data_IF_794650698569
#
_entry.id   IF_794650698569
#
_cell.length_a   1.000
_cell.length_b   1.000
_cell.length_c   1.000
_cell.angle_alpha   90.00
_cell.angle_beta   90.00
_cell.angle_gamma   90.00
#
_symmetry.space_group_name_H-M   'P 1'
#
loop_
_entity.id
_entity.type
_entity.pdbx_description
1 polymer ?
#
# COMPACT_ATOMS: atom_id res chain seq x y z
N UNK A 1 -31.09 -30.18 8.92
CA UNK A 1 -30.83 -29.31 8.15
C UNK A 1 -29.78 -29.85 7.43
N UNK A 2 -29.85 -30.19 6.08
CA UNK A 2 -28.83 -30.91 5.36
C UNK A 2 -27.42 -30.23 5.24
N UNK A 3 -26.30 -30.90 5.84
CA UNK A 3 -24.47 -30.58 5.44
C UNK A 3 -24.27 -30.45 4.19
N UNK A 4 -24.74 -29.44 3.48
CA UNK A 4 -24.42 -28.92 1.85
C UNK A 4 -22.64 -29.23 2.42
N UNK A 5 -22.00 -30.40 1.64
CA UNK A 5 -20.18 -29.64 1.20
C UNK A 5 -20.10 -29.37 0.12
N UNK A 6 -19.94 -28.02 0.48
CA UNK A 6 -19.58 -27.14 0.03
C UNK A 6 -17.70 -27.52 -0.80
N UNK A 7 -17.40 -28.17 -1.74
CA UNK A 7 -15.76 -28.17 -2.19
C UNK A 7 -15.12 -27.47 -1.80
N UNK A 8 -13.70 -27.73 -0.45
CA UNK A 8 -12.71 -26.59 -0.34
C UNK A 8 -12.88 -25.64 -1.63
N UNK A 9 -12.34 -26.35 -2.73
CA UNK A 9 -12.33 -25.66 -4.15
C UNK A 9 -12.29 -24.89 -4.75
N UNK A 10 -13.91 -24.63 -4.43
CA UNK A 10 -15.14 -23.75 -5.18
C UNK A 10 -14.91 -22.55 -4.40
N UNK A 11 -14.76 -22.15 -3.06
CA UNK A 11 -14.51 -21.49 -2.16
C UNK A 11 -13.36 -20.46 -2.04
N UNK A 12 -12.39 -21.46 -2.16
CA UNK A 12 -10.92 -20.22 -2.37
C UNK A 12 -10.92 -19.62 -3.68
N UNK A 13 -11.42 -20.41 -4.78
CA UNK A 13 -11.06 -19.92 -6.12
C UNK A 13 -11.67 -18.36 -6.02
N UNK A 14 -13.32 -18.89 -5.52
CA UNK A 14 -14.39 -17.54 -5.44
C UNK A 14 -13.60 -16.52 -4.62
N UNK A 15 -13.69 -16.60 -3.56
CA UNK A 15 -12.61 -15.89 -2.40
C UNK A 15 -11.23 -15.16 -3.13
N UNK A 16 -10.32 -15.63 -4.11
CA UNK A 16 -8.98 -15.12 -4.72
C UNK A 16 -9.68 -14.50 -5.59
N UNK A 17 -11.03 -14.24 -6.46
CA UNK A 17 -11.30 -13.84 -7.40
C UNK A 17 -12.19 -12.38 -6.59
N UNK A 18 -12.62 -12.73 -5.82
CA UNK A 18 -13.38 -11.57 -4.90
C UNK A 18 -12.67 -10.58 -4.23
N UNK A 19 -11.60 -11.32 -3.95
CA UNK A 19 -10.39 -10.08 -3.19
C UNK A 19 -9.44 -9.46 -4.01
N UNK A 20 -9.43 -9.70 -5.82
CA UNK A 20 -8.15 -9.74 -6.73
C UNK A 20 -7.18 -9.78 -6.13
N UNK A 21 -6.70 -11.19 -5.24
CA UNK A 21 -5.64 -12.08 -4.98
C UNK A 21 -5.20 -11.21 -3.30
N UNK A 22 -5.76 -10.26 -3.06
CA UNK A 22 -4.69 -10.07 -1.71
C UNK A 22 -4.95 -10.94 -0.56
N UNK A 23 -6.15 -11.95 -0.61
CA UNK A 23 -6.04 -12.57 0.89
C UNK A 23 -5.95 -13.53 0.60
N UNK A 24 -4.99 -14.37 -1.27
CA UNK A 24 -4.72 -15.60 -0.99
C UNK A 24 -2.89 -14.97 -1.30
N UNK A 25 -2.58 -13.83 -1.20
CA UNK A 25 -1.08 -13.30 -1.19
C UNK A 25 -0.28 -12.75 0.13
N UNK A 26 0.27 -13.66 1.17
CA UNK A 26 0.50 -13.20 1.78
C UNK A 26 1.72 -12.06 1.77
N UNK A 27 2.63 -11.95 0.68
CA UNK A 27 3.72 -10.68 0.91
C UNK A 27 2.65 -9.16 0.88
N UNK A 28 1.59 -9.41 -0.08
CA UNK A 28 0.23 -8.17 0.02
C UNK A 28 0.11 -8.04 1.38
N UNK A 29 -0.34 -9.01 1.87
CA UNK A 29 -0.54 -8.86 3.37
C UNK A 29 -0.12 -8.36 4.13
N UNK A 30 1.25 -9.10 4.44
CA UNK A 30 2.42 -8.42 4.99
C UNK A 30 3.00 -6.94 4.89
N UNK A 31 3.06 -6.52 3.42
CA UNK A 31 3.09 -5.20 2.94
C UNK A 31 1.85 -4.27 3.36
N UNK A 32 0.45 -4.40 3.59
CA UNK A 32 -0.12 -3.98 4.13
C UNK A 32 0.23 -3.71 5.50
N UNK A 33 0.23 -4.59 6.36
CA UNK A 33 0.67 -4.38 7.96
C UNK A 33 1.78 -3.77 8.10
N UNK A 34 2.86 -4.25 7.50
CA UNK A 34 3.88 -3.23 8.15
C UNK A 34 3.90 -2.13 7.13
N UNK A 35 3.03 -1.18 6.21
CA UNK A 35 3.24 -0.47 5.68
C UNK A 35 1.94 0.76 7.01
N UNK A 36 1.10 0.22 7.66
CA UNK A 36 0.28 0.52 8.54
C UNK A 36 1.18 0.78 9.93
N UNK A 37 2.09 -0.36 10.08
CA UNK A 37 3.11 0.06 11.36
C UNK A 37 3.94 1.15 11.00
N UNK A 38 4.35 1.35 9.43
CA UNK A 38 5.56 2.18 9.66
C UNK A 38 4.99 3.63 8.95
N UNK A 39 3.86 4.07 8.30
CA UNK A 39 3.53 4.62 7.68
C UNK A 39 3.67 6.39 8.01
N UNK A 40 3.67 6.37 9.46
CA UNK A 40 4.19 7.89 10.81
C UNK A 40 5.10 7.86 11.26
N UNK A 41 6.19 6.74 10.78
CA UNK A 41 7.42 6.78 11.52
C UNK A 41 8.56 8.06 11.24
N UNK A 42 8.93 8.64 12.68
CA UNK A 42 9.22 10.50 12.76
C UNK A 42 8.23 11.32 11.94
N UNK A 43 7.30 11.05 12.53
CA UNK A 43 6.48 12.38 11.82
C UNK A 43 6.68 13.57 13.07
N UNK A 44 6.92 14.41 12.27
CA UNK A 44 7.02 15.65 13.63
C UNK A 44 5.82 16.27 14.16
N UNK A 45 4.44 15.93 13.97
CA UNK A 45 3.03 16.43 14.13
C UNK A 45 2.21 17.36 13.31
N UNK A 46 3.29 18.25 12.01
CA UNK A 46 3.08 19.05 11.36
C UNK A 46 2.81 18.74 9.93
N UNK A 47 1.56 19.50 9.38
CA UNK A 47 1.27 19.15 7.79
C UNK A 47 2.64 19.57 7.07
N UNK A 48 2.60 18.70 5.95
CA UNK A 48 3.17 19.02 4.71
C UNK A 48 3.70 20.02 4.26
N UNK A 49 2.68 21.27 4.39
CA UNK A 49 2.68 22.54 3.79
C UNK A 49 3.32 23.07 5.16
N UNK A 50 3.68 23.06 6.12
CA UNK A 50 4.53 23.83 7.49
C UNK A 50 6.28 23.06 7.46
N UNK A 51 5.92 21.97 7.10
CA UNK A 51 7.80 21.08 6.42
C UNK A 51 8.16 21.82 5.38
N UNK A 52 7.72 22.29 4.06
CA UNK A 52 8.22 22.32 3.18
C UNK A 52 8.58 24.14 3.32
N UNK A 53 7.85 24.58 4.59
CA UNK A 53 8.83 26.11 5.00
C UNK A 53 9.58 26.03 6.19
N UNK A 54 9.28 24.75 6.74
CA UNK A 54 10.35 24.73 7.73
C UNK A 54 11.88 23.90 8.05
N UNK A 55 11.25 22.31 7.02
CA UNK A 55 12.32 21.61 6.93
C UNK A 55 12.89 21.27 5.22
N UNK A 56 13.75 22.81 5.22
CA UNK A 56 13.82 22.78 3.59
C UNK A 56 14.87 21.86 3.33
N UNK A 57 15.60 20.84 4.31
CA UNK A 57 16.76 19.86 3.35
C UNK A 57 15.47 18.68 2.63
N UNK A 58 15.17 18.29 3.36
CA UNK A 58 13.89 17.31 3.20
C UNK A 58 12.74 17.62 2.10
N UNK A 59 12.44 19.00 2.43
CA UNK A 59 11.38 19.61 1.01
C UNK A 59 12.12 19.45 0.15
N UNK A 60 13.69 19.73 -0.24
CA UNK A 60 14.36 20.30 -1.47
C UNK A 60 14.32 18.64 -2.06
N UNK A 61 14.69 17.84 -1.12
CA UNK A 61 14.98 15.76 -1.03
C UNK A 61 14.00 15.62 -2.00
N UNK A 62 12.90 15.59 -1.17
CA UNK A 62 10.89 15.15 -1.74
C UNK A 62 10.61 15.95 -2.99
N UNK A 63 11.11 16.70 -3.39
CA UNK A 63 11.06 18.20 -4.19
C UNK A 63 9.02 18.52 -3.78
N UNK A 64 9.14 19.14 -2.62
CA UNK A 64 7.69 19.48 -1.87
C UNK A 64 6.75 18.73 -2.38
N UNK A 65 6.92 17.17 -2.14
CA UNK A 65 5.32 16.22 -2.37
C UNK A 65 5.86 15.26 -1.27
N UNK A 66 4.54 14.93 -0.66
CA UNK A 66 4.50 14.03 0.74
C UNK A 66 6.00 13.90 1.23
N UNK A 67 6.19 14.73 2.05
CA UNK A 67 7.27 14.49 2.80
C UNK A 67 7.69 14.14 3.71
N UNK A 68 6.17 13.74 4.42
CA UNK A 68 6.58 13.05 5.82
C UNK A 68 6.29 11.41 5.22
N UNK A 69 5.44 11.23 4.35
CA UNK A 69 5.62 10.17 3.93
C UNK A 69 6.21 9.36 3.77
N UNK A 70 7.41 10.33 2.73
CA UNK A 70 8.82 9.41 2.21
C UNK A 70 9.59 10.01 3.07
N UNK A 71 9.50 10.48 3.91
CA UNK A 71 10.79 10.35 5.32
C UNK A 71 10.09 9.00 5.95
N UNK A 72 8.85 8.40 6.39
CA UNK A 72 8.34 7.30 6.79
C UNK A 72 8.95 5.79 6.09
N UNK A 73 8.80 5.90 4.57
CA UNK A 73 9.19 5.27 3.71
C UNK A 73 10.88 4.91 3.47
N UNK A 74 11.49 6.09 3.79
CA UNK A 74 12.95 5.87 3.61
C UNK A 74 13.78 5.75 5.44
N UNK A 75 13.29 5.99 6.54
CA UNK A 75 13.74 5.49 7.41
C UNK A 75 13.47 4.10 7.64
N UNK A 76 12.11 3.58 7.87
CA UNK A 76 11.86 2.02 7.81
C UNK A 76 12.37 1.32 6.96
N UNK A 77 12.55 1.89 5.42
CA UNK A 77 13.51 1.01 4.39
C UNK A 77 14.72 0.46 4.84
N UNK A 78 15.54 1.80 5.02
CA UNK A 78 17.27 1.74 5.45
C UNK A 78 17.16 0.91 6.39
N UNK A 79 16.28 0.90 7.82
CA UNK A 79 16.09 -0.10 9.23
C UNK A 79 15.93 -1.42 8.49
N UNK A 80 15.01 -1.72 7.58
CA UNK A 80 14.67 -2.98 7.22
C UNK A 80 16.04 -3.48 6.27
N UNK A 81 16.75 -2.98 6.18
CA UNK A 81 18.18 -3.00 5.01
C UNK A 81 19.08 -3.12 5.91
N UNK A 82 18.94 -2.93 7.14
CA UNK A 82 20.67 -3.71 8.46
C UNK A 82 20.16 -5.18 8.32
N UNK A 83 21.31 -5.47 8.60
CA UNK A 83 22.07 -6.74 8.84
C UNK A 83 21.56 -7.58 9.78
N UNK A 84 20.60 -7.52 10.99
CA UNK A 84 20.02 -7.56 11.74
C UNK A 84 18.88 -7.92 11.36
N UNK A 85 18.21 -7.89 10.20
CA UNK A 85 17.05 -8.21 9.90
C UNK A 85 16.75 -9.19 8.85
N UNK A 86 18.08 -9.16 8.17
CA UNK A 86 18.38 -10.96 7.06
C UNK A 86 17.56 -11.86 7.29
N UNK A 87 17.20 -12.32 8.42
CA UNK A 87 16.52 -13.08 7.98
C UNK A 87 14.70 -13.03 8.27
N UNK A 88 14.47 -12.18 8.65
CA UNK A 88 12.99 -11.42 7.99
C UNK A 88 12.69 -10.96 7.21
N UNK A 89 14.27 -10.02 5.95
CA UNK A 89 14.01 -10.32 4.85
C UNK A 89 13.77 -11.63 3.46
N UNK A 90 14.82 -12.65 4.21
CA UNK A 90 14.52 -13.87 3.64
C UNK A 90 13.30 -14.63 3.92
N UNK A 91 12.49 -14.16 4.70
CA UNK A 91 11.07 -14.68 4.99
C UNK A 91 9.94 -14.01 3.90
N UNK A 92 10.46 -12.35 3.63
CA UNK A 92 9.41 -11.31 2.98
C UNK A 92 9.40 -11.84 1.15
N UNK A 93 11.06 -12.00 0.65
CA UNK A 93 11.37 -12.44 -0.57
C UNK A 93 12.40 -12.75 -0.45
N UNK A 94 12.60 -13.60 -2.03
CA UNK A 94 14.05 -14.59 -2.35
C UNK A 94 14.39 -14.10 -2.98
N UNK A 95 13.71 -13.43 -4.59
CA UNK A 95 14.00 -13.17 -5.78
C UNK A 95 14.07 -11.34 -5.91
N UNK A 96 14.44 -11.17 -6.74
CA UNK A 96 14.64 -9.37 -6.83
C UNK A 96 13.64 -9.34 -7.35
N UNK A 97 12.70 -9.86 -8.43
CA UNK A 97 11.51 -9.66 -8.52
C UNK A 97 10.30 -9.66 -6.93
N UNK A 98 10.60 -10.39 -6.74
CA UNK A 98 9.60 -10.28 -5.10
C UNK A 98 10.40 -9.05 -4.07
N UNK A 99 11.52 -8.87 -4.23
CA UNK A 99 11.97 -7.74 -3.90
C UNK A 99 11.04 -6.27 -4.04
N UNK A 100 11.57 -6.22 -5.29
CA UNK A 100 11.07 -4.99 -6.07
C UNK A 100 9.69 -4.88 -5.73
N UNK A 101 9.01 -5.82 -6.25
CA UNK A 101 7.57 -5.62 -5.88
C UNK A 101 6.60 -5.80 -4.71
N UNK A 102 7.16 -6.43 -3.47
CA UNK A 102 7.36 -6.18 -1.92
C UNK A 102 7.41 -4.15 -1.81
N UNK A 103 8.90 -3.59 -2.18
CA UNK A 103 8.88 -2.40 -2.27
C UNK A 103 7.77 -1.77 -2.91
N UNK A 104 7.60 -1.53 -3.73
CA UNK A 104 6.91 -1.05 -4.54
C UNK A 104 5.05 -1.15 -3.60
N UNK A 105 5.00 -1.92 -3.38
CA UNK A 105 3.44 -2.18 -2.52
C UNK A 105 3.66 -1.66 -1.30
N UNK A 106 4.30 -1.70 -0.67
CA UNK A 106 5.15 -0.84 0.68
C UNK A 106 4.97 0.96 0.49
N UNK A 107 5.68 1.00 -0.98
CA UNK A 107 5.90 2.64 -1.31
C UNK A 107 4.96 3.00 -1.41
N UNK A 108 3.84 2.23 -2.31
CA UNK A 108 2.25 3.22 -2.60
C UNK A 108 1.71 3.13 -1.86
N UNK A 109 1.40 2.42 -0.59
CA UNK A 109 0.36 2.11 0.58
C UNK A 109 0.68 3.46 1.43
N UNK A 110 1.97 3.21 1.67
CA UNK A 110 2.37 4.85 2.32
C UNK A 110 2.23 6.12 1.62
N UNK A 111 2.60 6.03 0.79
CA UNK A 111 2.47 7.17 0.26
C UNK A 111 0.94 7.74 -0.02
N UNK A 112 -0.30 6.67 0.21
CA UNK A 112 -1.15 6.80 -0.01
C UNK A 112 -1.94 8.02 0.64
N UNK A 113 -1.34 7.51 2.33
CA UNK A 113 -1.75 8.68 3.44
C UNK A 113 -1.94 9.47 3.04
N UNK A 114 -0.86 10.25 2.13
CA UNK A 114 -0.73 12.10 2.05
C UNK A 114 -2.52 12.16 1.32
N UNK A 115 -3.08 12.51 2.67
CA UNK A 115 -4.37 12.93 1.64
C UNK A 115 -5.31 14.23 2.34
N UNK A 116 -3.53 15.36 1.88
CA UNK A 116 -4.12 16.41 2.22
C UNK A 116 -3.69 17.27 1.35
N UNK A 117 -3.07 16.40 -0.12
CA UNK A 117 -2.84 17.03 -1.25
C UNK A 117 -4.18 16.42 -2.54
N UNK A 118 -4.79 17.65 -2.44
CA UNK A 118 -5.93 17.60 -3.68
C UNK A 118 -5.50 17.05 -5.04
N UNK A 119 -4.47 17.39 -5.46
CA UNK A 119 -3.87 16.89 -6.92
C UNK A 119 -3.92 15.78 -6.39
N UNK A 120 -3.23 14.89 -5.60
CA UNK A 120 -3.27 13.48 -5.22
C UNK A 120 -4.48 12.54 -5.35
N UNK A 121 -5.54 13.93 -3.77
CA UNK A 121 -6.91 13.00 -3.86
C UNK A 121 -7.63 12.76 -5.44
N UNK A 122 -7.70 13.93 -6.11
CA UNK A 122 -8.25 14.03 -7.60
C UNK A 122 -7.55 13.13 -8.41
N UNK A 123 -6.20 12.51 -8.32
CA UNK A 123 -5.69 11.33 -9.53
C UNK A 123 -6.66 10.19 -8.60
N UNK A 124 -6.30 9.96 -7.43
CA UNK A 124 -6.33 8.50 -6.51
C UNK A 124 -8.00 8.11 -6.86
N UNK A 125 -9.26 9.06 -6.96
CA UNK A 125 -10.18 9.18 -7.35
C UNK A 125 -10.56 8.97 -9.26
N UNK A 126 -9.52 9.52 -9.73
CA UNK A 126 -9.52 8.99 -10.95
C UNK A 126 -9.40 7.75 -11.41
N UNK A 127 -8.13 7.31 -10.65
CA UNK A 127 -7.71 5.90 -10.68
C UNK A 127 -8.86 5.04 -10.17
N UNK A 128 -9.48 5.18 -9.36
CA UNK A 128 -10.87 4.64 -8.60
C UNK A 128 -11.77 4.31 -9.84
N UNK A 129 -12.43 5.54 -9.92
CA UNK A 129 -13.35 5.54 -11.31
C UNK A 129 -13.11 4.93 -12.75
N UNK A 130 -11.52 4.38 -13.12
CA UNK A 130 -11.39 4.07 -13.98
C UNK A 130 -10.97 2.37 -13.74
N UNK A 131 -10.37 2.04 -12.70
CA UNK A 131 -10.55 0.68 -12.40
C UNK A 131 -11.65 0.10 -12.16
N UNK A 132 -12.70 0.43 -11.91
CA UNK A 132 -14.25 0.00 -11.29
C UNK A 132 -15.18 0.57 -12.24
N UNK A 133 -15.18 1.18 -13.56
CA UNK A 133 -16.41 1.96 -14.19
C UNK A 133 -17.06 0.25 -14.75
N UNK A 134 -18.62 0.50 -15.11
CA UNK A 134 -19.12 -0.63 -16.17
C UNK A 134 -18.58 -0.86 -17.01
N UNK A 135 -17.42 -0.02 -17.49
CA UNK A 135 -16.39 -0.80 -18.96
C UNK A 135 -15.81 -1.10 -18.88
N UNK A 136 -15.23 -1.74 -17.38
CA UNK A 136 -13.54 -1.95 -17.17
C UNK A 136 -14.04 -3.81 -17.29
N UNK A 137 -14.37 -3.83 -18.75
CA UNK A 137 -14.29 -5.66 -18.84
C UNK A 137 -12.83 -5.86 -19.33
N UNK A 138 -11.89 -6.25 -18.60
CA UNK A 138 -11.12 -7.33 -18.93
C UNK A 138 -10.69 -7.81 -17.61
N UNK A 139 -10.32 -9.07 -17.14
CA UNK A 139 -9.80 -9.82 -16.40
C UNK A 139 -8.31 -9.90 -16.23
N UNK A 140 -7.74 -9.02 -16.85
CA UNK A 140 -6.25 -9.61 -17.07
C UNK A 140 -5.37 -9.62 -15.81
N UNK A 141 -4.61 -10.16 -15.50
CA UNK A 141 -3.66 -10.15 -14.71
C UNK A 141 -3.32 -9.11 -13.64
N UNK A 142 -2.81 -7.86 -14.67
CA UNK A 142 -2.17 -6.50 -14.81
C UNK A 142 -4.13 -6.08 -14.17
N UNK A 143 -5.03 -6.27 -14.62
CA UNK A 143 -6.19 -5.32 -14.08
C UNK A 143 -6.41 -6.00 -12.74
N UNK A 144 -6.02 -7.29 -12.28
CA UNK A 144 -6.52 -7.60 -11.32
C UNK A 144 -5.49 -6.95 -10.01
N UNK A 145 -4.10 -7.13 -10.27
CA UNK A 145 -2.92 -6.50 -9.53
C UNK A 145 -3.16 -4.55 -9.24
N UNK A 146 -3.69 -4.23 -10.23
CA UNK A 146 -3.77 -2.79 -10.51
C UNK A 146 -5.27 -2.47 -9.23
N UNK A 147 -6.38 -3.15 -9.58
CA UNK A 147 -7.67 -2.90 -8.50
C UNK A 147 -7.26 -3.41 -7.24
N UNK A 148 -6.31 -4.09 -6.76
CA UNK A 148 -5.51 -4.91 -5.50
C UNK A 148 -4.85 -3.21 -4.90
N UNK A 149 -4.13 -3.28 -5.70
CA UNK A 149 -3.25 -1.64 -5.46
C UNK A 149 -4.42 -1.06 -4.93
N UNK A 150 -5.50 -0.42 -5.89
CA UNK A 150 -6.28 0.81 -5.20
C UNK A 150 -7.17 0.52 -4.52
N UNK A 151 -7.56 -0.98 -3.91
CA UNK A 151 -8.38 -1.42 -2.79
C UNK A 151 -7.34 -1.03 -1.33
N UNK A 152 -5.97 -1.20 -1.97
CA UNK A 152 -5.16 -1.08 -0.34
C UNK A 152 -4.49 0.28 -0.47
N UNK A 153 -4.35 1.30 -1.22
CA UNK A 153 -4.16 2.68 -1.02
C UNK A 153 -5.78 3.32 -0.45
N UNK A 154 -6.94 2.95 -0.43
CA UNK A 154 -8.13 3.21 -0.05
C UNK A 154 -8.14 2.46 1.54
N UNK A 155 -7.67 0.96 1.79
CA UNK A 155 -7.93 0.38 2.89
C UNK A 155 -6.92 1.25 4.34
N UNK A 156 -6.06 1.64 3.38
CA UNK A 156 -5.04 2.27 4.51
C UNK A 156 -5.65 3.79 4.75
N UNK A 157 -5.59 4.44 4.30
CA UNK A 157 -6.57 5.53 3.90
C UNK A 157 -7.70 5.91 5.22
N UNK A 158 -8.73 5.02 5.00
CA UNK A 158 -9.62 4.29 6.04
C UNK A 158 -9.42 4.33 7.40
N UNK A 159 -8.51 3.57 7.47
CA UNK A 159 -7.63 3.49 8.26
C UNK A 159 -7.27 3.99 9.58
N UNK A 160 -6.45 4.62 8.81
CA UNK A 160 -5.47 6.06 9.75
C UNK A 160 -6.66 6.84 10.50
N UNK A 161 -7.79 7.57 9.26
CA UNK A 161 -8.65 8.37 9.89
C UNK A 161 -9.96 7.67 10.79
N UNK A 162 -9.51 6.20 11.02
CA UNK A 162 -10.54 5.71 11.36
C UNK A 162 -11.09 5.86 13.48
N UNK A 163 -10.29 6.26 13.74
CA UNK A 163 -10.38 7.37 14.79
C UNK A 163 -11.32 8.33 15.02
N UNK A 164 -12.32 8.95 14.13
CA UNK A 164 -13.33 9.22 14.49
C UNK A 164 -14.59 8.65 14.04
#
# INVERSE_FOLDING_TARGET
>A
APDMASSPSDTDEALHDHTYGITSDPMTQFAVALSALIHDVDHPGVPNSQLIKEETSLAAVYRNKSIAEQNSVDLAWDLLMDDAYGDLRNTIYVTKTEFLRFRQLVVNIVLATDIMDKDLGALRKGRWNRAFSEQASNNTEDDVNRKATIVMEHLIQASDVAHT
#
